data_IF_513834034767
#
_entry.id   IF_513834034767
#
_cell.length_a   1.000
_cell.length_b   1.000
_cell.length_c   1.000
_cell.angle_alpha   90.00
_cell.angle_beta   90.00
_cell.angle_gamma   90.00
#
_symmetry.space_group_name_H-M   'P 1'
#
loop_
_entity.id
_entity.type
_entity.pdbx_description
1 polymer ?
#
# COMPACT_ATOMS: atom_id res chain seq x y z
N UNK A 1 0.84 16.00 -7.24
CA UNK A 1 1.91 17.02 -6.72
C UNK A 1 2.04 18.02 -8.05
N UNK A 2 2.27 17.54 -9.64
CA UNK A 2 2.38 18.42 -10.64
C UNK A 2 1.46 19.46 -10.87
N UNK A 3 0.23 19.20 -10.29
CA UNK A 3 -1.23 20.37 -10.94
C UNK A 3 -1.02 21.63 -9.63
N UNK A 4 -0.59 20.95 -8.75
CA UNK A 4 -0.74 22.27 -7.14
C UNK A 4 0.77 23.02 -7.03
N UNK A 5 1.96 22.31 -7.90
CA UNK A 5 3.34 23.09 -7.59
C UNK A 5 3.31 23.66 -9.24
N UNK A 6 2.58 23.67 -10.09
CA UNK A 6 2.55 23.61 -11.46
C UNK A 6 3.84 23.47 -11.87
N UNK A 7 4.20 21.60 -12.29
CA UNK A 7 5.64 21.09 -12.81
C UNK A 7 5.09 20.61 -13.98
N UNK A 8 6.12 20.48 -14.62
CA UNK A 8 6.02 19.53 -16.00
C UNK A 8 7.07 18.29 -15.28
N UNK A 9 6.55 17.07 -15.27
CA UNK A 9 6.41 15.84 -15.03
C UNK A 9 7.88 15.52 -15.47
N UNK A 10 8.91 14.96 -15.06
CA UNK A 10 10.41 14.73 -15.16
C UNK A 10 11.08 15.74 -15.20
N UNK A 11 10.85 16.95 -15.53
CA UNK A 11 11.94 18.05 -14.77
C UNK A 11 12.78 17.89 -13.87
N UNK A 12 14.03 18.79 -14.19
CA UNK A 12 14.62 18.96 -13.16
C UNK A 12 13.42 19.83 -11.90
N UNK A 13 12.61 20.63 -11.95
CA UNK A 13 11.80 21.09 -11.00
C UNK A 13 11.11 19.99 -10.17
N UNK A 14 10.88 19.09 -11.02
CA UNK A 14 9.51 18.11 -10.36
C UNK A 14 10.38 17.19 -9.67
N UNK A 15 11.64 16.47 -10.15
CA UNK A 15 12.49 15.83 -9.07
C UNK A 15 13.19 16.91 -7.85
N UNK A 16 13.34 17.88 -7.74
CA UNK A 16 13.34 18.49 -6.49
C UNK A 16 12.00 18.80 -5.78
N UNK A 17 11.14 18.87 -6.56
CA UNK A 17 10.00 18.52 -5.58
C UNK A 17 9.74 17.26 -4.95
N UNK A 18 9.87 16.03 -5.86
CA UNK A 18 9.93 14.59 -5.30
C UNK A 18 10.74 14.38 -4.50
N UNK A 19 12.27 14.73 -4.01
CA UNK A 19 12.74 15.11 -3.27
C UNK A 19 12.29 15.78 -2.18
N UNK A 20 11.90 16.30 -1.74
CA UNK A 20 11.12 16.84 -0.74
C UNK A 20 9.74 16.23 -0.21
N UNK A 21 9.03 15.71 -1.48
CA UNK A 21 7.89 14.76 -0.89
C UNK A 21 8.55 13.18 -0.03
N UNK A 22 9.56 12.91 -1.08
CA UNK A 22 10.11 11.80 -0.61
C UNK A 22 11.02 11.68 1.08
N UNK A 23 11.17 12.77 1.25
CA UNK A 23 11.67 13.19 2.40
C UNK A 23 10.68 13.90 3.88
N UNK A 24 9.43 14.13 3.16
CA UNK A 24 8.14 13.81 4.14
C UNK A 24 7.87 12.21 4.35
N UNK A 25 7.60 11.73 3.43
CA UNK A 25 7.31 10.02 3.59
C UNK A 25 8.35 9.34 4.46
N UNK A 26 9.60 9.86 4.04
CA UNK A 26 10.67 8.93 5.43
C UNK A 26 10.43 9.42 6.56
N UNK A 27 10.00 10.68 6.74
CA UNK A 27 10.17 11.35 7.95
C UNK A 27 8.71 10.77 8.79
N UNK A 28 7.56 10.48 8.24
CA UNK A 28 6.46 9.86 8.23
C UNK A 28 6.92 8.20 8.54
N UNK A 29 7.78 8.01 8.67
CA UNK A 29 8.28 6.22 8.55
C UNK A 29 7.87 5.21 7.54
N UNK A 30 7.56 6.12 6.72
CA UNK A 30 7.12 5.09 4.95
C UNK A 30 7.99 4.76 4.80
N UNK A 31 8.28 3.62 4.11
CA UNK A 31 9.43 2.67 3.16
C UNK A 31 9.22 2.33 2.16
N UNK A 32 7.69 2.53 1.91
CA UNK A 32 7.38 1.78 0.39
C UNK A 32 6.73 2.98 -0.72
N UNK A 33 7.10 2.97 -2.04
CA UNK A 33 6.53 3.76 -2.81
C UNK A 33 6.05 2.90 -4.30
N UNK A 34 4.89 3.24 -4.64
CA UNK A 34 4.45 2.96 -6.31
C UNK A 34 5.25 3.65 -7.14
N UNK A 35 5.89 2.67 -8.19
CA UNK A 35 6.41 2.99 -9.41
C UNK A 35 5.21 3.82 -10.16
N UNK A 36 5.43 4.71 -10.68
CA UNK A 36 4.84 5.22 -11.71
C UNK A 36 4.32 4.27 -13.50
N UNK A 37 3.66 4.34 -13.56
CA UNK A 37 2.88 3.48 -14.03
C UNK A 37 3.37 3.42 -15.89
N UNK A 38 3.47 5.14 -16.27
CA UNK A 38 4.05 5.42 -17.44
C UNK A 38 5.07 5.14 -17.53
N UNK A 39 6.08 4.48 -17.00
CA UNK A 39 7.34 4.16 -17.15
C UNK A 39 7.81 2.77 -17.56
N UNK A 40 6.14 2.14 -17.81
CA UNK A 40 6.02 1.09 -18.60
C UNK A 40 5.39 1.21 -19.57
N UNK A 41 5.73 1.99 -20.92
CA UNK A 41 4.49 2.01 -21.82
C UNK A 41 4.94 1.21 -23.81
N UNK A 42 3.52 1.93 -24.55
CA UNK A 42 4.13 1.57 -25.92
C UNK A 42 5.06 2.22 -26.22
N UNK A 43 5.74 2.20 -27.16
CA UNK A 43 6.61 3.29 -28.02
C UNK A 43 7.05 2.51 -29.46
N UNK A 44 6.05 3.10 -30.68
CA UNK A 44 6.21 2.53 -32.12
C UNK A 44 5.50 1.06 -31.79
N UNK A 45 4.55 0.56 -30.87
CA UNK A 45 3.87 -0.99 -31.27
C UNK A 45 5.01 -1.92 -29.93
N UNK A 46 6.23 -1.41 -29.84
CA UNK A 46 6.81 -2.05 -29.06
C UNK A 46 6.66 -1.70 -27.40
N UNK A 47 6.93 -2.25 -26.59
CA UNK A 47 6.74 -2.12 -25.12
C UNK A 47 7.82 -2.13 -24.28
N UNK A 48 8.58 -0.68 -23.88
CA UNK A 48 9.58 0.03 -23.41
C UNK A 48 9.08 0.44 -21.72
N UNK A 49 10.22 -0.12 -21.29
CA UNK A 49 10.93 0.15 -19.85
C UNK A 49 11.23 1.69 -19.85
N UNK A 50 11.04 2.50 -19.65
CA UNK A 50 11.99 3.43 -19.29
C UNK A 50 12.68 3.51 -18.14
N UNK A 51 13.88 2.83 -18.32
CA UNK A 51 14.98 2.51 -17.34
C UNK A 51 15.33 3.83 -16.79
N UNK A 52 15.88 4.74 -17.34
CA UNK A 52 16.36 6.07 -16.95
C UNK A 52 15.40 6.36 -15.61
N UNK A 53 14.41 6.87 -16.38
CA UNK A 53 13.65 7.64 -15.72
C UNK A 53 13.17 6.69 -14.48
N UNK A 54 12.69 5.69 -14.36
CA UNK A 54 13.10 4.65 -13.49
C UNK A 54 13.81 4.43 -12.01
N UNK A 55 14.74 4.02 -12.38
CA UNK A 55 16.03 4.12 -11.80
C UNK A 55 16.40 5.87 -11.05
N UNK A 56 16.06 6.77 -11.58
CA UNK A 56 16.30 7.98 -10.92
C UNK A 56 15.10 8.65 -9.55
N UNK A 57 13.71 7.84 -10.34
CA UNK A 57 12.49 8.10 -9.33
C UNK A 57 13.04 7.37 -8.45
N UNK A 58 13.33 5.37 -8.16
CA UNK A 58 13.41 4.91 -7.17
C UNK A 58 14.84 5.55 -6.67
N UNK A 59 16.21 6.14 -6.87
CA UNK A 59 17.17 6.77 -6.12
C UNK A 59 16.89 8.02 -5.73
N UNK A 60 15.70 8.90 -5.61
CA UNK A 60 15.08 9.96 -4.36
C UNK A 60 15.03 9.24 -3.51
N UNK A 61 13.85 8.33 -3.54
CA UNK A 61 13.32 7.32 -2.41
C UNK A 61 14.59 6.83 -1.29
N UNK A 62 15.67 5.73 -2.46
CA UNK A 62 16.42 5.17 -1.91
C UNK A 62 17.47 6.09 -0.63
N UNK A 63 17.65 7.18 -1.00
CA UNK A 63 18.54 8.41 -0.42
C UNK A 63 17.79 8.36 1.27
N UNK A 64 16.95 8.28 1.22
CA UNK A 64 15.62 7.91 2.37
C UNK A 64 15.68 7.05 3.49
N UNK A 65 16.04 6.05 2.42
CA UNK A 65 15.65 4.86 3.26
C UNK A 65 15.01 3.67 2.70
N UNK A 66 13.68 4.02 1.98
CA UNK A 66 12.84 3.57 1.45
C UNK A 66 13.77 2.18 0.63
N UNK A 67 12.68 1.09 1.07
CA UNK A 67 13.10 -0.51 0.98
C UNK A 67 12.46 -1.03 0.31
N UNK A 68 11.20 -0.54 -0.26
CA UNK A 68 10.49 -1.82 -1.28
C UNK A 68 9.59 -0.49 -2.15
N UNK A 69 9.36 -1.12 -2.89
CA UNK A 69 9.22 -0.54 -4.87
C UNK A 69 7.85 -1.15 -5.13
N UNK A 70 6.70 -0.87 -4.84
CA UNK A 70 5.62 -1.20 -5.66
C UNK A 70 5.21 -0.77 -7.35
N UNK A 71 5.23 -2.30 -7.99
CA UNK A 71 5.13 -1.93 -9.37
C UNK A 71 3.54 -1.18 -9.69
N UNK A 72 3.49 -0.89 -10.77
CA UNK A 72 2.29 -0.50 -11.30
C UNK A 72 1.36 -2.41 -11.54
N UNK A 73 -0.05 -1.77 -11.70
CA UNK A 73 -0.75 -3.11 -12.15
C UNK A 73 -0.49 -3.24 -13.67
N UNK A 74 -0.21 -4.42 -14.11
CA UNK A 74 -0.34 -4.93 -15.46
C UNK A 74 -1.65 -5.35 -15.81
N UNK A 75 -2.67 -6.05 -15.23
CA UNK A 75 -3.91 -5.92 -15.92
C UNK A 75 -4.75 -5.38 -15.01
N UNK A 76 -5.98 -5.10 -15.57
CA UNK A 76 -7.56 -4.31 -15.21
C UNK A 76 -8.47 -5.54 -15.41
N UNK A 77 -9.50 -4.77 -14.82
CA UNK A 77 -11.00 -5.15 -14.94
C UNK A 77 -10.92 -4.62 -16.24
N UNK A 78 -11.69 -5.56 -17.24
CA UNK A 78 -12.23 -4.86 -18.52
C UNK A 78 -13.07 -3.88 -18.60
N UNK A 79 -13.60 -3.48 -19.65
CA UNK A 79 -14.37 -2.08 -20.11
C UNK A 79 -15.24 -1.52 -19.03
N UNK A 80 -15.07 -0.73 -18.58
CA UNK A 80 -16.14 0.40 -17.15
C UNK A 80 -15.88 -0.32 -15.98
N UNK A 81 -14.27 -0.98 -15.78
CA UNK A 81 -14.19 -1.44 -14.82
C UNK A 81 -14.76 -2.63 -14.16
N UNK A 82 -15.39 -3.55 -14.74
CA UNK A 82 -16.20 -4.42 -14.80
C UNK A 82 -16.18 -5.73 -13.98
N UNK A 83 -16.12 -5.35 -12.25
CA UNK A 83 -16.23 -6.46 -11.59
C UNK A 83 -16.41 -7.50 -11.80
N UNK A 84 -17.58 -8.39 -12.02
CA UNK A 84 -17.87 -9.54 -12.48
C UNK A 84 -16.99 -10.05 -13.98
N UNK A 85 -16.14 -9.12 -14.38
CA UNK A 85 -15.55 -10.04 -15.59
C UNK A 85 -14.12 -11.30 -15.20
N UNK A 86 -14.56 -12.33 -15.55
CA UNK A 86 -14.02 -13.19 -15.65
C UNK A 86 -12.28 -13.25 -16.30
N UNK A 87 -12.05 -12.20 -17.16
CA UNK A 87 -11.05 -12.04 -17.78
C UNK A 87 -10.51 -11.28 -17.46
N UNK A 88 -9.16 -10.59 -17.23
CA UNK A 88 -8.14 -9.68 -17.06
C UNK A 88 -7.88 -9.08 -18.10
N UNK A 89 -7.67 -7.79 -18.41
CA UNK A 89 -7.41 -7.11 -19.58
C UNK A 89 -6.03 -6.33 -19.42
N UNK A 90 -4.79 -6.57 -20.27
CA UNK A 90 -3.57 -6.11 -19.90
C UNK A 90 -3.78 -4.18 -20.18
N UNK A 91 -3.06 -3.78 -19.58
CA UNK A 91 -2.96 -2.39 -19.61
C UNK A 91 -2.54 -1.44 -20.55
N UNK A 92 -1.74 -1.88 -21.41
CA UNK A 92 -1.00 -1.73 -22.63
C UNK A 92 -1.73 -1.77 -24.22
N UNK A 93 -2.04 -2.80 -24.44
CA UNK A 93 -2.63 -3.25 -25.81
C UNK A 93 -3.98 -3.75 -25.34
N UNK A 94 -4.52 -3.44 -23.97
CA UNK A 94 -5.83 -3.29 -24.07
C UNK A 94 -6.52 -4.52 -24.06
N UNK A 95 -5.94 -5.78 -24.27
CA UNK A 95 -6.22 -7.30 -24.58
C UNK A 95 -6.64 -8.54 -23.48
N UNK A 96 -7.46 -9.22 -23.81
CA UNK A 96 -7.97 -10.23 -23.13
C UNK A 96 -6.48 -10.99 -22.66
N UNK A 97 -6.25 -11.44 -21.27
CA UNK A 97 -5.43 -12.12 -20.93
C UNK A 97 -5.01 -13.32 -21.64
N UNK A 98 -5.55 -14.06 -21.93
CA UNK A 98 -5.91 -15.68 -22.34
C UNK A 98 -5.67 -15.32 -24.15
N UNK A 99 -5.41 -14.45 -24.77
CA UNK A 99 -4.85 -14.07 -26.14
C UNK A 99 -3.75 -14.21 -26.05
N UNK A 100 -3.01 -14.46 -27.41
CA UNK A 100 -1.29 -15.03 -27.89
C UNK A 100 -0.91 -13.25 -27.36
N UNK A 101 -1.16 -12.57 -27.46
CA UNK A 101 -1.28 -11.49 -27.75
C UNK A 101 -0.52 -10.63 -26.11
N UNK A 102 -2.05 -10.86 -25.28
CA UNK A 102 -2.31 -10.53 -23.68
C UNK A 102 -0.82 -11.51 -23.08
N UNK A 103 -0.98 -12.67 -23.44
CA UNK A 103 0.13 -13.69 -22.68
C UNK A 103 1.56 -12.97 -23.37
N UNK A 104 1.54 -12.71 -24.40
CA UNK A 104 3.17 -11.77 -24.83
C UNK A 104 3.75 -10.84 -23.98
N UNK A 105 2.46 -9.78 -24.19
CA UNK A 105 2.55 -8.56 -23.36
C UNK A 105 3.05 -8.48 -21.91
N UNK A 106 2.54 -9.75 -21.29
CA UNK A 106 2.86 -9.92 -19.84
C UNK A 106 4.50 -10.76 -19.55
N UNK A 107 4.52 -11.51 -21.17
CA UNK A 107 6.17 -12.30 -20.93
C UNK A 107 7.31 -10.95 -20.81
N UNK A 108 6.76 -10.02 -21.90
CA UNK A 108 7.35 -9.09 -22.31
C UNK A 108 7.82 -8.19 -21.25
N UNK A 109 7.30 -7.90 -20.80
CA UNK A 109 7.06 -6.66 -19.12
C UNK A 109 7.37 -7.51 -17.86
N UNK A 110 7.50 -8.82 -17.69
CA UNK A 110 8.29 -9.62 -16.67
C UNK A 110 9.43 -9.70 -16.52
N UNK A 111 10.08 -10.18 -18.53
CA UNK A 111 10.86 -10.10 -18.80
C UNK A 111 11.90 -8.81 -18.43
N UNK A 112 11.71 -7.78 -18.83
CA UNK A 112 11.84 -6.61 -18.63
C UNK A 112 12.01 -5.78 -17.27
N UNK A 113 11.08 -6.16 -16.14
CA UNK A 113 11.61 -6.27 -14.87
C UNK A 113 12.30 -6.95 -14.03
N UNK A 114 12.29 -8.07 -14.93
CA UNK A 114 13.49 -8.87 -14.29
C UNK A 114 15.18 -8.57 -14.15
N UNK A 115 15.32 -8.35 -15.77
CA UNK A 115 16.68 -7.70 -16.50
C UNK A 115 16.56 -6.03 -15.60
N UNK A 116 15.57 -5.10 -15.16
CA UNK A 116 15.69 -4.34 -14.42
C UNK A 116 16.41 -4.46 -13.03
N UNK A 117 15.32 -5.31 -12.71
CA UNK A 117 15.64 -5.60 -10.97
C UNK A 117 17.03 -6.00 -10.51
N UNK A 118 17.50 -6.87 -11.57
CA UNK A 118 18.37 -7.65 -11.06
C UNK A 118 19.93 -6.81 -11.13
N UNK A 119 19.58 -5.92 -12.64
CA UNK A 119 20.72 -4.86 -12.94
C UNK A 119 21.36 -3.66 -11.89
N UNK A 120 19.94 -3.61 -11.48
CA UNK A 120 20.49 -2.39 -10.24
C UNK A 120 20.02 -3.17 -8.67
N UNK A 121 19.93 -4.59 -8.47
CA UNK A 121 20.22 -4.95 -7.25
C UNK A 121 18.63 -4.67 -6.61
N UNK A 122 17.17 -4.85 -6.97
CA UNK A 122 16.39 -4.11 -6.68
C UNK A 122 15.45 -5.60 -6.61
N UNK A 123 15.80 -6.68 -6.71
CA UNK A 123 14.93 -8.07 -6.48
C UNK A 123 14.19 -8.38 -5.50
N UNK A 124 14.87 -7.93 -4.66
CA UNK A 124 14.32 -8.39 -2.80
C UNK A 124 13.65 -7.05 -2.34
N UNK A 125 13.38 -6.18 -3.01
CA UNK A 125 12.63 -4.93 -2.76
C UNK A 125 11.55 -4.65 -3.92
N UNK A 126 11.36 -4.99 -5.24
CA UNK A 126 10.33 -5.11 -5.97
C UNK A 126 9.48 -5.67 -5.59
N UNK A 127 7.99 -5.46 -5.07
CA UNK A 127 6.67 -5.74 -4.86
C UNK A 127 6.03 -6.04 -6.44
N UNK A 128 5.59 -7.08 -6.93
CA UNK A 128 5.13 -7.22 -8.22
C UNK A 128 3.32 -7.03 -7.86
N UNK A 129 2.65 -6.36 -8.46
CA UNK A 129 1.37 -6.44 -8.56
C UNK A 129 0.57 -6.74 -10.23
N UNK A 130 -0.33 -7.69 -9.79
CA UNK A 130 -0.93 -7.93 -11.44
C UNK A 130 -2.55 -7.20 -11.14
N UNK A 131 -3.52 -6.79 -10.65
CA UNK A 131 -4.57 -6.35 -11.01
C UNK A 131 -4.97 -6.01 -10.00
N UNK A 132 -5.60 -4.89 -9.79
CA UNK A 132 -6.50 -4.55 -8.53
C UNK A 132 -7.47 -5.02 -8.07
N UNK A 133 -7.32 -5.27 -6.70
CA UNK A 133 -8.43 -5.94 -6.02
C UNK A 133 -9.15 -7.16 -6.94
N UNK A 134 -8.00 -8.37 -6.93
CA UNK A 134 -8.93 -9.90 -7.50
C UNK A 134 -10.43 -9.94 -7.37
N UNK A 135 -11.03 -10.44 -7.73
CA UNK A 135 -12.59 -11.22 -7.49
C UNK A 135 -12.52 -12.28 -7.39
N UNK A 136 -13.23 -13.40 -6.95
CA UNK A 136 -13.52 -14.86 -7.20
C UNK A 136 -14.00 -15.14 -8.22
N UNK A 137 -14.58 -14.27 -9.02
CA UNK A 137 -15.15 -14.73 -10.49
C UNK A 137 -13.61 -13.94 -11.60
N UNK A 138 -12.48 -13.83 -11.40
CA UNK A 138 -11.43 -13.66 -11.94
C UNK A 138 -9.97 -14.25 -11.50
N UNK A 139 -10.67 -14.52 -10.50
CA UNK A 139 -9.44 -15.52 -9.47
C UNK A 139 -8.51 -16.36 -10.39
N UNK A 140 -8.90 -17.14 -11.08
CA UNK A 140 -8.55 -18.55 -12.47
C UNK A 140 -7.20 -17.56 -13.01
N UNK A 141 -8.18 -16.08 -13.93
CA UNK A 141 -7.10 -15.34 -14.70
C UNK A 141 -6.18 -14.83 -13.50
N UNK A 142 -6.26 -14.60 -12.93
CA UNK A 142 -5.18 -14.15 -12.10
C UNK A 142 -4.33 -14.84 -11.71
N UNK A 143 -4.61 -16.35 -11.30
CA UNK A 143 -3.74 -17.56 -10.92
C UNK A 143 -2.92 -17.66 -11.67
N UNK A 144 -3.20 -17.80 -13.13
CA UNK A 144 -2.98 -18.18 -14.51
C UNK A 144 -1.84 -17.40 -14.94
N UNK A 145 -1.98 -15.83 -14.66
CA UNK A 145 -1.31 -14.45 -14.84
C UNK A 145 0.34 -14.73 -13.76
N UNK A 146 -0.16 -15.19 -12.51
CA UNK A 146 0.28 -15.24 -11.40
C UNK A 146 1.59 -16.47 -11.38
N UNK A 147 0.83 -17.77 -12.27
CA UNK A 147 2.09 -18.55 -12.55
C UNK A 147 2.93 -18.40 -13.50
N UNK A 148 2.12 -17.64 -14.69
CA UNK A 148 3.39 -17.28 -16.08
C UNK A 148 4.12 -16.33 -15.35
N UNK A 149 3.80 -15.50 -14.66
CA UNK A 149 5.15 -14.13 -13.99
C UNK A 149 6.24 -14.76 -12.80
N UNK A 150 5.85 -15.85 -12.29
CA UNK A 150 6.98 -16.45 -11.55
C UNK A 150 7.22 -18.08 -12.14
N UNK A 151 6.94 -18.29 -13.13
CA UNK A 151 7.46 -19.48 -14.39
C UNK A 151 8.96 -18.26 -15.09
N UNK A 152 8.40 -16.97 -15.26
CA UNK A 152 9.71 -16.55 -16.08
C UNK A 152 10.76 -15.68 -14.89
N UNK A 153 10.16 -15.24 -13.61
CA UNK A 153 11.01 -14.53 -12.47
C UNK A 153 10.72 -15.44 -10.99
N UNK A 154 11.34 -16.09 -10.88
CA UNK A 154 10.53 -17.38 -9.52
C UNK A 154 10.73 -16.02 -8.49
N UNK A 155 12.17 -15.56 -8.30
CA UNK A 155 12.24 -14.84 -7.10
C UNK A 155 11.01 -13.87 -6.90
N UNK A 156 9.87 -13.49 -7.70
CA UNK A 156 9.65 -11.90 -7.75
C UNK A 156 8.32 -12.48 -6.72
N UNK A 157 8.25 -11.15 -5.92
CA UNK A 157 7.22 -11.23 -5.06
C UNK A 157 5.83 -10.54 -5.61
N UNK A 158 4.65 -11.51 -5.45
CA UNK A 158 3.57 -10.83 -5.78
C UNK A 158 2.77 -10.40 -4.32
N UNK A 159 2.46 -9.14 -3.99
CA UNK A 159 1.74 -8.35 -3.61
C UNK A 159 0.17 -7.86 -4.36
N UNK A 160 -0.82 -8.25 -3.39
CA UNK A 160 -1.94 -7.86 -3.50
C UNK A 160 -3.52 -7.22 -2.59
N UNK A 161 -4.02 -5.93 -2.86
CA UNK A 161 -4.83 -5.76 -2.16
C UNK A 161 -6.30 -6.50 -2.11
N UNK A 162 -6.21 -7.67 -1.67
CA UNK A 162 -7.97 -8.44 -2.41
C UNK A 162 -8.45 -8.98 -0.33
N UNK A 163 -9.89 -8.96 -0.90
CA UNK A 163 -10.58 -9.53 0.04
C UNK A 163 -11.12 -11.10 -0.08
N UNK A 164 -10.85 -11.48 -1.74
CA UNK A 164 -11.09 -12.56 -2.29
C UNK A 164 -9.84 -13.18 -1.39
N UNK A 165 -9.84 -14.85 -0.99
CA UNK A 165 -9.25 -15.83 -0.23
C UNK A 165 -8.43 -16.72 -0.74
N UNK A 166 -9.73 -17.71 -1.05
CA UNK A 166 -9.77 -19.38 -1.44
C UNK A 166 -9.30 -19.44 -2.51
N UNK A 167 -9.81 -19.18 -3.25
CA UNK A 167 -9.83 -18.78 -5.28
C UNK A 167 -8.15 -18.14 -5.28
N UNK A 168 -7.27 -17.20 -4.70
CA UNK A 168 -5.93 -17.07 -4.80
C UNK A 168 -4.89 -17.64 -3.80
N UNK A 169 -5.62 -18.59 -3.62
CA UNK A 169 -4.37 -19.47 -2.65
C UNK A 169 -2.84 -19.66 -2.63
N UNK A 170 -2.64 -19.45 -3.96
CA UNK A 170 -1.02 -19.88 -4.56
C UNK A 170 -0.57 -18.77 -5.31
N UNK A 171 -1.17 -17.41 -5.75
CA UNK A 171 -1.09 -16.59 -6.71
C UNK A 171 -0.39 -15.96 -6.15
N UNK A 172 -0.57 -15.23 -4.64
CA UNK A 172 0.00 -14.07 -4.10
C UNK A 172 0.89 -14.41 -2.69
N UNK A 173 2.14 -13.88 -2.58
CA UNK A 173 3.12 -14.00 -2.02
C UNK A 173 2.78 -13.20 -0.32
N UNK A 174 2.43 -11.51 -1.04
CA UNK A 174 2.23 -10.82 0.45
C UNK A 174 0.80 -10.26 0.31
N UNK A 175 -0.53 -10.82 1.20
CA UNK A 175 -1.77 -10.66 1.52
C UNK A 175 -1.98 -9.24 1.84
N UNK A 176 -2.71 -8.40 1.51
CA UNK A 176 -3.03 -6.82 1.86
C UNK A 176 -4.47 -7.44 1.96
N UNK A 177 -5.31 -8.13 2.98
CA UNK A 177 -6.66 -7.46 3.14
C UNK A 177 -7.30 -6.03 4.03
N UNK A 178 -8.21 -5.87 3.59
CA UNK A 178 -8.71 -4.98 4.49
C UNK A 178 -8.76 -4.99 6.12
N UNK A 179 -8.73 -4.46 6.65
CA UNK A 179 -8.51 -4.92 8.32
C UNK A 179 -9.61 -5.86 8.93
N UNK A 180 -11.19 -5.37 8.40
CA UNK A 180 -12.28 -5.86 8.88
C UNK A 180 -12.13 -7.73 8.20
N UNK A 181 -11.74 -7.55 7.03
CA UNK A 181 -11.33 -8.93 6.19
C UNK A 181 -10.90 -9.64 7.01
N UNK A 182 -9.53 -8.74 7.25
CA UNK A 182 -8.14 -9.16 8.40
C UNK A 182 -8.50 -10.35 9.42
N UNK A 183 -9.62 -8.90 10.09
CA UNK A 183 -9.83 -9.46 11.51
C UNK A 183 -11.06 -10.87 11.81
N UNK A 184 -12.20 -10.59 10.76
CA UNK A 184 -12.91 -11.86 10.49
C UNK A 184 -12.38 -13.23 10.35
N UNK A 185 -11.06 -13.31 9.26
CA UNK A 185 -10.60 -14.25 8.56
C UNK A 185 -9.07 -14.46 9.15
N UNK A 186 -8.53 -14.00 10.33
CA UNK A 186 -7.21 -14.16 11.20
C UNK A 186 -6.90 -15.50 10.78
N UNK A 187 -7.67 -16.65 11.01
CA UNK A 187 -6.89 -18.35 10.97
C UNK A 187 -6.68 -18.51 9.40
N UNK A 188 -7.40 -17.96 7.95
CA UNK A 188 -6.72 -17.92 7.03
C UNK A 188 -5.71 -17.04 6.68
N UNK A 189 -5.32 -16.45 6.96
CA UNK A 189 -4.28 -15.58 7.02
C UNK A 189 -2.74 -16.02 8.03
N UNK A 190 -3.15 -16.95 8.99
CA UNK A 190 -2.42 -17.41 9.96
C UNK A 190 -1.79 -18.49 9.00
N UNK A 191 -2.45 -19.57 8.54
CA UNK A 191 -2.53 -20.18 7.58
C UNK A 191 -1.83 -20.47 6.47
N UNK A 192 -1.59 -18.90 5.81
CA UNK A 192 -0.69 -18.75 4.89
C UNK A 192 0.79 -18.47 5.49
N UNK A 193 0.69 -17.68 6.41
CA UNK A 193 1.79 -17.40 6.90
C UNK A 193 2.74 -18.84 7.26
N UNK A 194 1.68 -20.05 7.84
CA UNK A 194 2.67 -21.12 8.15
C UNK A 194 3.43 -21.33 6.68
N UNK A 195 2.65 -20.91 5.36
CA UNK A 195 3.51 -21.12 4.25
C UNK A 195 4.58 -20.45 3.58
N UNK A 196 4.91 -19.62 4.98
CA UNK A 196 5.74 -18.57 3.94
C UNK A 196 5.35 -17.54 3.96
N UNK A 197 4.27 -17.26 3.53
CA UNK A 197 3.52 -15.90 2.67
C UNK A 197 3.46 -14.32 4.01
N UNK A 198 3.44 -13.35 3.47
CA UNK A 198 3.11 -12.32 4.52
C UNK A 198 2.23 -11.31 4.39
N UNK A 199 1.64 -10.93 5.34
CA UNK A 199 0.32 -10.11 5.43
C UNK A 199 0.56 -8.64 5.75
N UNK A 200 0.31 -8.27 4.77
CA UNK A 200 0.00 -6.30 5.32
C UNK A 200 -1.61 -6.18 5.66
N UNK A 201 -2.04 -5.18 6.21
CA UNK A 201 -3.70 -4.90 6.11
C UNK A 201 -4.00 -3.23 5.30
N UNK A 202 -4.78 -3.04 5.36
CA UNK A 202 -5.27 -1.76 5.12
C UNK A 202 -6.32 -1.34 5.15
N UNK A 203 -6.88 -0.02 4.85
CA UNK A 203 -7.91 0.98 4.81
C UNK A 203 -7.90 1.96 4.11
N UNK A 204 -9.28 2.02 3.26
CA UNK A 204 -9.71 2.94 2.35
C UNK A 204 -10.49 4.10 2.55
N UNK A 205 -11.84 4.38 1.96
CA UNK A 205 -13.07 4.69 2.16
C UNK A 205 -13.57 3.89 3.58
N UNK A 206 -13.41 2.89 3.37
CA UNK A 206 -14.28 1.83 4.27
C UNK A 206 -12.76 1.10 5.03
N UNK A 207 -13.21 0.07 6.48
CA UNK A 207 -14.32 0.53 7.20
C UNK A 207 -14.45 2.02 7.72
N UNK A 208 -15.62 1.76 8.24
CA UNK A 208 -16.07 3.15 9.41
C UNK A 208 -16.71 2.94 10.76
N UNK A 209 -16.98 4.13 11.41
CA UNK A 209 -17.61 3.10 12.34
C UNK A 209 -16.85 3.18 13.71
N UNK A 210 -16.42 1.92 14.15
CA UNK A 210 -15.58 2.01 15.30
C UNK A 210 -14.24 1.29 14.84
N UNK A 211 -14.62 1.06 13.56
CA UNK A 211 -12.99 0.59 12.98
C UNK A 211 -11.87 1.39 13.00
N UNK A 212 -10.29 0.70 12.80
CA UNK A 212 -9.39 1.94 12.78
C UNK A 212 -9.48 2.67 11.06
N UNK A 213 -9.41 3.76 10.95
CA UNK A 213 -9.14 4.44 9.60
C UNK A 213 -8.87 5.64 10.04
N UNK A 214 -7.89 6.63 8.97
CA UNK A 214 -7.33 7.62 8.73
C UNK A 214 -8.36 8.83 8.37
N UNK A 215 -9.61 9.17 8.60
CA UNK A 215 -10.46 10.17 7.89
C UNK A 215 -10.38 10.85 8.89
N UNK A 216 -10.82 12.34 8.25
CA UNK A 216 -10.71 13.80 9.42
C UNK A 216 -11.33 14.20 10.46
N UNK A 217 -12.64 13.13 10.61
CA UNK A 217 -13.61 13.01 11.58
C UNK A 217 -13.18 12.09 12.51
N UNK A 218 -12.19 11.18 12.44
CA UNK A 218 -11.77 10.13 13.51
C UNK A 218 -10.92 10.87 14.33
N UNK A 219 -10.73 10.17 15.36
CA UNK A 219 -10.01 10.52 16.78
C UNK A 219 -8.55 9.94 16.39
N UNK A 220 -7.29 11.00 16.41
CA UNK A 220 -6.04 10.93 15.61
C UNK A 220 -5.67 9.52 16.48
N UNK A 221 -5.71 9.39 17.19
CA UNK A 221 -5.63 7.80 18.34
C UNK A 221 -5.44 6.88 17.57
N UNK A 222 -6.71 6.49 16.79
CA UNK A 222 -7.10 5.80 15.95
C UNK A 222 -5.59 5.33 14.87
N UNK A 223 -5.37 6.17 14.40
CA UNK A 223 -3.87 6.19 13.40
C UNK A 223 -2.77 5.38 13.76
N UNK A 224 -2.61 6.05 15.44
CA UNK A 224 -1.56 5.52 16.34
C UNK A 224 -1.43 4.11 16.39
N UNK A 225 -3.22 3.19 16.37
CA UNK A 225 -2.78 1.67 16.84
C UNK A 225 -3.35 1.20 15.45
N UNK A 226 -2.44 1.60 14.36
CA UNK A 226 -1.94 0.80 13.20
C UNK A 226 -0.70 0.08 13.45
N UNK A 227 0.25 1.04 14.10
CA UNK A 227 1.22 0.02 14.82
C UNK A 227 0.95 -0.76 15.89
N UNK A 228 0.20 -0.44 17.01
CA UNK A 228 -0.30 -1.24 17.91
C UNK A 228 -0.48 -2.60 17.17
N UNK A 229 -1.54 -2.67 16.12
CA UNK A 229 -2.18 -3.87 15.44
C UNK A 229 -1.18 -4.43 14.74
N UNK A 230 0.03 -3.71 14.14
CA UNK A 230 1.16 -4.30 13.64
C UNK A 230 1.48 -5.29 14.40
N UNK A 231 2.21 -5.10 15.59
CA UNK A 231 2.82 -5.54 16.64
C UNK A 231 1.70 -6.46 17.41
N UNK A 232 1.12 -6.35 17.67
CA UNK A 232 -0.36 -7.64 17.63
C UNK A 232 -0.53 -8.63 17.09
N UNK A 233 -0.74 -8.40 15.97
CA UNK A 233 -1.21 -9.21 14.88
C UNK A 233 0.30 -9.53 13.98
N UNK A 234 1.23 -9.08 14.24
CA UNK A 234 2.54 -9.71 13.83
C UNK A 234 2.49 -9.26 11.80
N UNK A 235 1.54 -8.32 11.67
CA UNK A 235 1.66 -7.62 9.95
C UNK A 235 2.87 -7.16 9.86
N UNK A 236 2.80 -7.54 8.30
CA UNK A 236 4.51 -6.81 8.00
C UNK A 236 3.87 -5.48 7.79
N UNK A 237 2.98 -4.41 7.62
CA UNK A 237 2.98 -3.55 7.34
C UNK A 237 1.12 -2.83 7.06
N UNK A 238 0.93 -1.79 7.10
CA UNK A 238 -0.18 -0.73 6.57
C UNK A 238 -0.01 0.00 5.26
N UNK A 239 -1.26 -0.43 4.62
CA UNK A 239 -1.69 0.61 3.24
C UNK A 239 -2.23 1.10 3.12
N UNK A 240 -2.21 2.54 2.35
CA UNK A 240 -3.46 2.94 1.94
C UNK A 240 -3.11 3.84 0.94
N UNK A 241 -4.06 3.61 -0.42
CA UNK A 241 -4.01 4.17 -1.95
C UNK A 241 -3.32 6.02 -1.40
N UNK A 242 -4.38 6.40 -0.68
CA UNK A 242 -3.96 7.75 -0.53
C UNK A 242 -3.30 9.00 0.13
N UNK A 243 -1.85 9.07 -0.23
CA UNK A 243 -1.08 9.67 0.14
C UNK A 243 -1.18 11.53 0.09
N UNK A 244 -1.23 12.07 -1.33
CA UNK A 244 -1.63 13.00 -2.01
C UNK A 244 -2.50 13.03 -2.67
N UNK A 245 -3.50 12.43 -2.98
CA UNK A 245 -4.25 11.90 -4.23
C UNK A 245 -5.63 13.06 -4.01
N UNK A 246 -5.24 14.00 -4.55
CA UNK A 246 -6.05 15.30 -4.46
C UNK A 246 -7.06 15.45 -5.78
N UNK A 247 -8.16 15.25 -5.65
CA UNK A 247 -8.95 15.46 -6.35
C UNK A 247 -9.80 16.74 -6.36
N UNK A 248 -9.76 17.55 -5.50
CA UNK A 248 -10.12 18.92 -5.31
C UNK A 248 -9.13 19.76 -4.17
N UNK A 249 -9.08 20.30 -3.84
CA UNK A 249 -8.41 21.93 -3.03
C UNK A 249 -8.42 21.06 -1.89
N UNK A 250 -7.32 20.37 -1.36
CA UNK A 250 -7.55 19.56 -0.07
C UNK A 250 -8.06 20.82 1.35
N UNK A 251 -7.57 21.97 0.80
CA UNK A 251 -7.94 22.72 2.08
C UNK A 251 -8.94 23.15 2.54
N UNK A 252 -10.06 23.19 0.84
CA UNK A 252 -11.17 23.88 1.15
C UNK A 252 -12.48 22.60 0.82
N UNK A 253 -11.92 21.65 0.34
CA UNK A 253 -12.88 20.16 0.05
C UNK A 253 -12.35 19.38 0.49
N UNK A 254 -12.59 18.31 1.68
CA UNK A 254 -11.82 17.28 1.88
C UNK A 254 -13.30 16.21 1.21
N UNK A 255 -14.59 16.11 0.99
CA UNK A 255 -15.10 15.13 0.55
C UNK A 255 -15.31 15.37 -0.68
N UNK A 256 -15.27 14.05 -1.85
CA UNK A 256 -14.91 14.27 -2.66
C UNK A 256 -16.03 12.93 -3.32
N UNK A 257 -16.05 12.82 -4.92
CA UNK A 257 -16.64 11.74 -5.79
C UNK A 257 -15.99 10.58 -5.85
N UNK A 258 -16.56 9.35 -5.94
CA UNK A 258 -15.97 8.70 -6.21
C UNK A 258 -15.36 8.33 -7.19
N UNK A 259 -13.79 7.89 -7.60
CA UNK A 259 -13.71 8.36 -9.13
C UNK A 259 -13.72 6.77 -10.06
N UNK A 260 -14.35 5.84 -9.16
CA UNK A 260 -15.03 4.67 -10.47
C UNK A 260 -16.09 5.07 -10.75
N UNK A 261 -16.29 5.07 -11.97
CA UNK A 261 -17.70 5.38 -12.79
C UNK A 261 -18.80 4.50 -12.04
N UNK A 262 -18.72 2.68 -11.75
CA UNK A 262 -19.72 2.11 -10.92
C UNK A 262 -19.71 2.01 -9.59
N UNK A 263 -18.89 3.14 -9.04
CA UNK A 263 -19.57 3.46 -8.06
C UNK A 263 -21.09 4.08 -7.82
N UNK A 264 -21.48 4.78 -8.69
CA UNK A 264 -22.46 5.72 -8.75
C UNK A 264 -22.68 7.11 -8.55
N UNK A 265 -23.34 7.97 -8.99
CA UNK A 265 -23.33 9.05 -8.95
C UNK A 265 -23.24 9.65 -7.83
N UNK A 266 -23.51 8.92 -6.64
CA UNK A 266 -23.78 9.56 -5.46
C UNK A 266 -23.09 9.14 -3.92
N UNK A 267 -21.49 8.50 -4.90
CA UNK A 267 -21.52 7.59 -3.89
C UNK A 267 -19.64 8.43 -3.82
N UNK A 268 -19.60 8.59 -2.44
CA UNK A 268 -18.52 10.07 -2.22
C UNK A 268 -17.31 9.29 -1.10
N UNK A 269 -16.35 9.77 -1.66
CA UNK A 269 -14.77 8.74 -0.47
C UNK A 269 -15.25 10.36 0.45
N UNK A 270 -14.97 9.08 1.78
CA UNK A 270 -15.40 9.94 3.20
C UNK A 270 -13.95 10.84 3.46
N UNK A 271 -14.36 12.27 4.30
CA UNK A 271 -13.23 13.32 4.10
C UNK A 271 -11.84 12.92 4.88
N UNK A 272 -11.29 13.24 3.56
CA UNK A 272 -9.98 12.80 4.32
C UNK A 272 -8.83 11.82 3.60
N UNK A 273 -9.63 10.78 2.97
CA UNK A 273 -9.60 9.42 2.53
C UNK A 273 -8.43 9.59 1.65
N UNK A 274 -8.34 10.56 0.56
CA UNK A 274 -7.50 10.90 -0.32
C UNK A 274 -6.06 11.45 -0.20
N UNK A 275 -6.25 12.18 1.01
CA UNK A 275 -4.74 12.87 1.71
C UNK A 275 -4.58 12.44 2.89
N UNK A 276 -3.46 13.00 3.78
CA UNK A 276 -3.29 12.72 4.97
C UNK A 276 -1.66 14.00 5.02
N UNK A 277 -1.23 13.97 4.04
CA UNK A 277 -0.35 15.57 3.47
C UNK A 277 -0.79 16.75 2.55
N UNK A 278 -0.66 17.76 2.77
CA UNK A 278 -1.06 19.52 1.95
C UNK A 278 -0.21 19.52 1.46
N UNK A 279 -0.46 20.28 -0.53
CA UNK A 279 0.52 20.79 -0.83
C UNK A 279 0.86 22.36 -0.26
N UNK A 280 2.13 22.48 0.25
CA UNK A 280 2.44 23.86 0.50
C UNK A 280 3.04 24.60 -1.11
N UNK A 281 3.05 26.15 -0.29
CA UNK A 281 3.78 26.57 -1.38
C UNK A 281 5.54 25.93 -2.17
N UNK A 282 6.70 25.99 -0.48
CA UNK A 282 7.62 25.29 -1.00
C UNK A 282 7.36 23.88 -1.36
N UNK A 283 6.80 22.99 -0.75
CA UNK A 283 6.29 21.65 -0.36
C UNK A 283 5.09 20.89 0.29
N UNK A 284 5.54 19.53 0.67
CA UNK A 284 4.53 19.38 0.87
C UNK A 284 3.78 19.33 2.55
N UNK A 285 3.36 19.99 3.13
CA UNK A 285 2.81 20.31 4.58
C UNK A 285 2.54 18.78 4.98
N UNK A 286 3.16 19.19 6.63
CA UNK A 286 2.45 17.71 7.11
C UNK A 286 0.99 18.13 7.92
N UNK A 287 0.78 16.67 8.53
CA UNK A 287 -0.80 16.85 9.25
C UNK A 287 -0.92 16.45 10.42
N UNK A 288 -1.72 16.21 11.57
CA UNK A 288 -1.92 15.45 12.60
C UNK A 288 -1.99 14.10 12.19
N UNK A 289 -3.09 13.91 11.05
CA UNK A 289 -2.90 12.42 10.82
C UNK A 289 -1.59 11.73 10.42
N UNK A 290 -0.93 12.60 9.75
CA UNK A 290 0.48 12.14 9.12
C UNK A 290 1.38 11.85 10.03
N UNK A 291 1.46 12.60 11.45
CA UNK A 291 2.04 12.56 12.56
C UNK A 291 1.79 11.62 13.32
N UNK A 292 0.25 10.96 13.23
CA UNK A 292 -0.20 10.44 14.29
C UNK A 292 0.21 9.25 13.49
N UNK A 293 0.21 8.90 12.41
CA UNK A 293 0.83 7.23 11.83
C UNK A 293 2.44 7.55 11.68
N UNK A 294 2.91 8.25 11.88
CA UNK A 294 4.47 8.52 12.28
C UNK A 294 4.70 7.75 14.06
N UNK A 295 3.81 9.01 14.79
CA UNK A 295 3.68 7.95 15.98
C UNK A 295 3.55 6.81 16.25
N UNK A 296 2.53 6.05 15.50
CA UNK A 296 2.17 4.88 15.73
C UNK A 296 3.22 3.60 14.85
N UNK A 297 4.17 4.13 13.83
CA UNK A 297 4.88 3.37 13.55
C UNK A 297 6.37 3.55 14.29
N UNK A 298 6.56 4.37 15.47
CA UNK A 298 7.62 4.27 15.97
C UNK A 298 7.10 3.63 17.44
N UNK A 299 6.04 3.64 17.75
CA UNK A 299 5.35 2.32 18.88
C UNK A 299 5.28 1.07 18.48
N UNK A 300 5.13 0.99 17.32
CA UNK A 300 5.65 -0.69 16.40
C UNK A 300 6.79 -0.68 16.76
N UNK A 301 7.77 -0.26 16.48
CA UNK A 301 9.31 -0.80 16.63
C UNK A 301 9.29 -0.57 18.26
N UNK A 302 9.09 0.17 19.13
CA UNK A 302 9.14 0.26 20.74
C UNK A 302 8.66 -1.11 21.16
N UNK A 303 6.98 -1.84 20.81
CA UNK A 303 6.93 -2.75 20.79
C UNK A 303 7.42 -3.87 20.62
N UNK A 304 7.77 -3.84 19.43
CA UNK A 304 8.78 -4.89 19.04
C UNK A 304 10.04 -4.98 19.56
N UNK A 305 10.44 -4.02 20.25
CA UNK A 305 11.72 -4.01 21.46
C UNK A 305 11.25 -4.91 22.47
N UNK A 306 9.98 -4.79 22.96
CA UNK A 306 9.30 -4.90 24.24
C UNK A 306 9.23 -6.59 24.31
N UNK A 307 8.54 -7.05 23.16
CA UNK A 307 8.29 -8.18 22.82
C UNK A 307 9.36 -8.55 22.80
N UNK A 308 10.88 -8.61 22.39
CA UNK A 308 12.10 -9.34 22.37
C UNK A 308 12.71 -9.50 24.30
N UNK A 309 12.65 -8.57 24.66
CA UNK A 309 12.66 -8.41 26.29
C UNK A 309 11.32 -9.44 27.21
N UNK A 310 10.45 -8.78 26.97
CA UNK A 310 9.62 -9.58 27.80
C UNK A 310 8.29 -9.65 26.84
N UNK A 311 7.86 -10.59 26.44
CA UNK A 311 6.46 -11.26 25.39
C UNK A 311 5.05 -11.21 26.30
N UNK A 312 5.24 -11.86 27.44
CA UNK A 312 3.90 -12.10 27.97
C UNK A 312 4.08 -10.28 28.81
N UNK A 313 4.65 -9.55 29.01
CA UNK A 313 4.33 -7.66 29.38
C UNK A 313 3.87 -7.40 28.21
N UNK A 314 4.58 -7.49 26.98
CA UNK A 314 4.10 -6.74 25.77
C UNK A 314 2.51 -7.36 25.31
N UNK A 315 2.86 -8.49 25.64
CA UNK A 315 1.04 -9.18 25.57
C UNK A 315 0.28 -8.57 26.39
N UNK A 316 0.14 -8.21 27.55
CA UNK A 316 -0.47 -7.94 28.81
C UNK A 316 -0.81 -6.52 28.27
N UNK A 317 0.47 -5.78 28.33
CA UNK A 317 0.33 -4.13 28.05
C UNK A 317 -0.50 -3.48 26.68
N UNK A 318 -0.69 -4.83 25.47
CA UNK A 318 -1.35 -4.56 24.45
C UNK A 318 -2.70 -4.40 24.42
N UNK A 319 -3.07 -5.78 25.35
CA UNK A 319 -4.20 -5.86 25.36
C UNK A 319 -5.08 -4.90 26.81
N UNK A 320 -4.13 -4.20 27.24
CA UNK A 320 -4.96 -3.53 28.30
C UNK A 320 -5.48 -2.05 27.39
N UNK A 321 -4.74 -1.67 26.05
CA UNK A 321 -5.43 -0.27 25.38
C UNK A 321 -5.76 -0.72 23.98
N UNK A 322 -5.72 -1.61 23.45
CA UNK A 322 -6.11 -2.26 22.09
C UNK A 322 -6.14 -4.13 22.13
N UNK A 323 -7.43 -3.98 22.04
CA UNK A 323 -7.64 -5.45 22.08
C UNK A 323 -7.91 -6.15 20.76
N UNK A 324 -8.36 -5.09 19.50
CA UNK A 324 -8.52 -5.42 18.16
C UNK A 324 -8.58 -4.18 17.40
N UNK A 325 -8.94 -3.84 16.47
CA UNK A 325 -8.99 -3.35 15.41
C UNK A 325 -10.74 -2.75 15.36
N UNK A 326 -11.42 -2.68 16.78
CA UNK A 326 -12.51 -2.31 17.07
C UNK A 326 -12.77 -1.78 18.26
N UNK A 327 -12.00 -2.57 19.19
CA UNK A 327 -11.87 -2.50 20.37
C UNK A 327 -10.72 -2.04 20.90
N UNK A 328 -10.43 -0.87 21.53
CA UNK A 328 -9.48 0.26 22.02
C UNK A 328 -9.82 1.33 22.67
N UNK A 329 -8.99 1.95 23.37
CA UNK A 329 -9.24 3.36 24.43
C UNK A 329 -8.79 4.25 23.64
N UNK A 330 -9.72 5.32 23.78
CA UNK A 330 -9.39 6.62 23.06
C UNK A 330 -8.78 7.83 23.66
N UNK A 331 -8.86 7.19 25.47
CA UNK A 331 -7.87 8.27 26.47
C UNK A 331 -6.37 8.29 26.45
N UNK A 332 -6.09 9.30 25.65
CA UNK A 332 -4.69 9.77 26.00
C UNK A 332 -3.91 9.74 27.11
N UNK A 333 -4.55 10.18 28.10
CA UNK A 333 -4.55 9.90 29.60
C UNK A 333 -3.45 8.34 29.94
N UNK A 334 -4.14 7.57 29.12
CA UNK A 334 -4.01 5.73 29.11
C UNK A 334 -3.12 5.42 28.39
N UNK A 335 -3.00 6.10 27.21
CA UNK A 335 -1.91 5.88 25.98
C UNK A 335 -0.98 6.17 26.87
N UNK A 336 -0.53 7.85 27.21
CA UNK A 336 0.82 8.10 27.86
C UNK A 336 1.21 7.36 28.97
N UNK A 337 0.22 6.84 29.95
CA UNK A 337 0.69 5.77 30.76
C UNK A 337 1.62 4.71 30.36
N UNK A 338 0.57 4.33 29.47
CA UNK A 338 0.95 3.03 28.68
C UNK A 338 2.21 3.30 28.03
N UNK A 339 2.44 4.39 27.63
CA UNK A 339 3.83 4.12 26.56
C UNK A 339 4.88 4.73 27.61
N UNK A 340 4.94 5.48 28.58
CA UNK A 340 5.85 5.71 29.42
C UNK A 340 6.46 4.28 30.10
N UNK A 341 5.40 3.12 30.56
CA UNK A 341 5.50 2.43 30.85
C UNK A 341 6.71 0.89 30.09
N UNK A 342 6.19 1.34 28.70
CA UNK A 342 7.28 0.62 27.43
C UNK A 342 8.50 1.16 27.62
N UNK A 343 8.72 2.62 27.11
CA UNK A 343 9.60 3.04 27.57
C UNK A 343 10.96 2.89 28.40
N UNK A 344 10.42 2.81 29.82
CA UNK A 344 10.73 2.10 30.84
C UNK A 344 11.66 0.95 30.98
N UNK A 345 10.90 -0.04 30.21
CA UNK A 345 11.72 -1.59 29.82
C UNK A 345 12.64 -1.19 28.80
N UNK A 346 12.02 -0.66 28.14
CA UNK A 346 13.35 -0.84 26.96
C UNK A 346 14.19 -0.24 26.92
N UNK A 347 14.80 0.87 27.55
CA UNK A 347 15.80 1.84 28.05
C UNK A 347 16.75 1.05 28.72
N UNK A 348 15.84 0.01 30.09
CA UNK A 348 17.23 -0.90 30.75
C UNK A 348 17.93 -2.07 30.02
#
# INVERSE_FOLDING_TARGET
MEEYHNLKRWSSKWYIMLDKYAKMMASGRQNCVKIPGELINLKDGEIFLDEEKMISFINVFLKYGFKFFESPHLLGRGKNDDWGSPELITKLRNVGYYTDEGKNEIEIITKKIKKFTEKYNLTKQWLQHIADEPTSVNAKCYSDVSMQIKTIYPEIKIMEATNTRESLGNAIDIWCPIINDFQENEDFFRSREKLGEKVLVYTCLVPGGKWLNRTLDMEKIRQVYFGWGGSKYNTMGYLHWGLNQYKADPFTQSVVKHPSPIAGPNNFLPAGDTHVIYPGEEGPLSSLRFEAHRIGCEDYELLEMLKKIDFDFHKKIIDKIFTNYTTYSTSLKKYKRIKKRILKTVSL
#
